data_IF_712089009078
#
_entry.id   IF_712089009078
#
_cell.length_a   1.000
_cell.length_b   1.000
_cell.length_c   1.000
_cell.angle_alpha   90.00
_cell.angle_beta   90.00
_cell.angle_gamma   90.00
#
_symmetry.space_group_name_H-M   'P 1'
#
loop_
_entity.id
_entity.type
_entity.pdbx_description
1 polymer ?
#
# COMPACT_ATOMS: atom_id res chain seq x y z
N UNK A 1 -4.61 -0.98 -35.48
CA UNK A 1 -3.77 0.03 -34.34
C UNK A 1 -4.82 0.52 -33.65
N UNK A 2 -5.59 0.12 -32.55
CA UNK A 2 -6.25 0.85 -32.29
C UNK A 2 -6.79 0.95 -30.48
N UNK A 3 -5.99 2.36 -29.58
CA UNK A 3 -5.50 2.62 -28.60
C UNK A 3 -5.96 1.86 -27.39
N UNK A 4 -5.08 1.66 -26.36
CA UNK A 4 -5.09 1.39 -24.72
C UNK A 4 -6.13 2.60 -24.05
N UNK A 5 -7.29 1.75 -24.15
CA UNK A 5 -8.27 1.97 -23.40
C UNK A 5 -9.19 1.01 -22.62
N UNK A 6 -8.63 1.12 -21.25
CA UNK A 6 -9.15 0.28 -20.41
C UNK A 6 -8.12 -0.43 -19.44
N UNK A 7 -6.85 -0.49 -18.99
CA UNK A 7 -7.01 -0.59 -17.71
C UNK A 7 -7.63 -0.62 -16.37
N UNK A 8 -8.99 -1.15 -16.61
CA UNK A 8 -10.21 -0.96 -15.64
C UNK A 8 -8.84 -2.00 -14.43
N UNK A 9 -9.07 -1.29 -13.48
CA UNK A 9 -9.01 -2.10 -11.76
C UNK A 9 -7.29 -1.55 -11.42
N UNK A 10 -7.19 -0.38 -10.92
CA UNK A 10 -6.24 -0.77 -9.80
C UNK A 10 -7.24 -0.77 -9.02
N UNK A 11 -7.33 -1.80 -8.17
CA UNK A 11 -7.96 -1.71 -7.13
C UNK A 11 -7.14 -1.55 -5.96
N UNK A 12 -7.64 -0.40 -4.95
CA UNK A 12 -7.31 0.21 -4.23
C UNK A 12 -7.49 -0.30 -3.42
N UNK A 13 -6.52 -1.05 -2.22
CA UNK A 13 -6.52 -1.58 -0.80
C UNK A 13 -6.89 0.02 -0.12
N UNK A 14 -7.59 -0.37 0.88
CA UNK A 14 -8.02 0.91 1.70
C UNK A 14 -7.20 1.14 2.88
N UNK A 15 -6.49 1.89 3.19
CA UNK A 15 -6.42 2.04 5.01
C UNK A 15 -6.62 1.37 5.48
N UNK A 16 -7.52 0.95 5.68
CA UNK A 16 -8.44 0.22 6.78
C UNK A 16 -7.94 -1.20 6.54
N UNK A 17 -8.21 -1.64 5.63
CA UNK A 17 -7.90 -2.88 4.84
C UNK A 17 -6.48 -3.02 4.91
N UNK A 18 -5.47 -2.48 4.61
CA UNK A 18 -4.31 -2.59 4.77
C UNK A 18 -3.41 -2.73 6.07
N UNK A 19 -4.60 -2.12 7.16
CA UNK A 19 -3.82 -2.25 8.43
C UNK A 19 -4.49 -3.98 9.11
N UNK A 20 -5.59 -4.13 8.58
CA UNK A 20 -5.94 -5.62 9.06
C UNK A 20 -4.93 -6.72 8.14
N UNK A 21 -4.28 -6.16 6.78
CA UNK A 21 -3.58 -6.74 6.04
C UNK A 21 -2.37 -7.28 7.18
N UNK A 22 -2.03 -6.18 6.93
CA UNK A 22 -0.36 -5.87 7.81
C UNK A 22 -0.46 -5.94 9.20
N UNK A 23 -1.66 -6.50 9.89
CA UNK A 23 -1.88 -6.53 11.47
C UNK A 23 -0.98 -5.98 12.09
N UNK A 24 -1.15 -4.41 11.86
CA UNK A 24 -0.20 -2.99 12.53
C UNK A 24 -1.70 -2.06 12.87
N UNK A 25 -1.33 -1.48 13.79
CA UNK A 25 -1.74 -0.27 14.32
C UNK A 25 -1.46 0.97 13.44
N UNK A 26 -2.55 1.82 13.43
CA UNK A 26 -2.48 3.34 12.37
C UNK A 26 -1.22 3.77 12.68
N UNK A 27 -0.53 4.31 13.58
CA UNK A 27 0.58 4.78 13.83
C UNK A 27 1.57 4.01 13.21
N UNK A 28 1.65 2.63 13.68
CA UNK A 28 2.47 1.71 12.32
C UNK A 28 2.29 1.67 11.24
N UNK A 29 1.50 2.35 11.08
CA UNK A 29 0.95 1.91 9.20
C UNK A 29 2.33 3.61 8.50
N UNK A 30 1.91 4.88 9.21
CA UNK A 30 2.23 5.73 9.44
C UNK A 30 3.87 6.08 8.90
N UNK A 31 4.47 5.25 10.05
CA UNK A 31 6.16 4.89 9.73
C UNK A 31 5.96 3.84 8.70
N UNK A 32 5.78 2.85 8.48
CA UNK A 32 5.92 2.01 7.85
C UNK A 32 5.79 2.78 6.16
N UNK A 33 4.90 3.29 6.07
CA UNK A 33 4.65 4.54 4.59
C UNK A 33 5.83 5.04 4.40
N UNK A 34 6.24 5.88 5.49
CA UNK A 34 7.47 6.87 5.82
C UNK A 34 8.87 6.03 5.21
N UNK A 35 8.95 4.71 5.73
CA UNK A 35 10.43 3.99 5.67
C UNK A 35 10.24 2.90 4.24
N UNK A 36 8.98 2.51 3.81
CA UNK A 36 9.06 2.13 2.50
C UNK A 36 9.13 3.33 1.45
N UNK A 37 8.70 4.57 1.81
CA UNK A 37 9.07 5.77 1.05
C UNK A 37 7.18 5.19 -0.14
N UNK A 38 6.44 4.87 0.59
CA UNK A 38 4.98 4.76 0.04
C UNK A 38 4.02 6.28 -0.10
N UNK A 39 3.31 6.83 -0.89
CA UNK A 39 2.35 7.65 -0.44
C UNK A 39 0.95 7.15 -0.73
N UNK A 40 0.19 7.82 0.02
CA UNK A 40 -1.25 6.72 -0.40
C UNK A 40 -2.06 7.47 -1.61
N UNK A 41 -2.88 6.91 -2.26
CA UNK A 41 -3.38 7.30 -3.60
C UNK A 41 -4.69 8.74 -3.01
N UNK A 42 -4.69 10.11 -3.00
CA UNK A 42 -4.99 11.30 -2.36
C UNK A 42 -6.78 11.05 -2.56
N UNK A 43 -7.23 10.51 -3.71
CA UNK A 43 -8.78 10.64 -4.11
C UNK A 43 -8.98 8.74 -3.12
N UNK A 44 -8.62 8.23 -2.97
CA UNK A 44 -9.39 6.65 -2.65
C UNK A 44 -8.66 6.03 -1.01
N UNK A 45 -7.65 7.02 -0.27
CA UNK A 45 -6.98 6.92 0.90
C UNK A 45 -6.71 5.28 0.96
N UNK A 46 -5.75 5.02 0.17
CA UNK A 46 -5.70 3.37 -0.03
C UNK A 46 -4.34 3.12 -0.69
N UNK A 47 -3.64 1.62 -1.08
CA UNK A 47 -2.80 2.16 -2.02
C UNK A 47 -3.11 0.74 -2.98
N UNK A 48 -2.52 0.49 -4.20
CA UNK A 48 -2.36 -0.24 -4.84
C UNK A 48 -1.37 -0.98 -4.67
N UNK A 49 -1.82 -2.14 -5.68
CA UNK A 49 -1.10 -3.50 -5.45
C UNK A 49 0.45 -3.37 -5.16
N UNK A 50 1.49 -2.60 -5.47
CA UNK A 50 2.29 -1.71 -5.69
C UNK A 50 2.90 -1.55 -4.90
N UNK A 51 2.19 -0.52 -4.37
CA UNK A 51 2.51 -0.16 -3.03
C UNK A 51 2.61 -1.25 -1.55
N UNK A 52 1.43 -1.70 -1.56
CA UNK A 52 1.19 -2.71 -0.59
C UNK A 52 2.26 -3.93 -0.52
N UNK A 53 2.58 -4.35 -1.56
CA UNK A 53 3.73 -4.55 -1.75
C UNK A 53 5.27 -4.17 -1.10
N UNK A 54 5.44 -2.88 -1.55
CA UNK A 54 6.66 -2.17 -0.81
C UNK A 54 6.29 -1.84 0.69
N UNK A 55 4.96 -2.00 1.18
CA UNK A 55 5.18 -1.91 2.57
C UNK A 55 5.21 -3.49 3.33
N UNK A 56 4.25 -4.35 2.64
CA UNK A 56 4.88 -6.15 3.29
C UNK A 56 6.49 -5.99 3.23
N UNK A 57 7.10 -5.83 1.92
CA UNK A 57 9.03 -6.04 2.10
C UNK A 57 9.17 -5.50 3.35
N UNK A 58 8.79 -4.23 3.47
CA UNK A 58 9.67 -2.84 4.04
C UNK A 58 9.18 -3.90 5.83
N UNK A 59 8.04 -4.30 6.17
CA UNK A 59 7.59 -4.40 7.62
C UNK A 59 8.21 -5.90 7.96
N UNK A 60 8.43 -6.80 6.67
CA UNK A 60 9.19 -8.39 6.90
C UNK A 60 10.77 -7.66 7.41
N UNK A 61 10.96 -7.45 7.01
CA UNK A 61 12.80 -6.25 7.14
C UNK A 61 13.08 -5.88 8.28
N UNK A 62 11.85 -5.08 8.68
CA UNK A 62 11.63 -4.72 10.20
C UNK A 62 11.43 -5.91 11.03
N UNK A 63 10.38 -6.67 10.94
CA UNK A 63 10.09 -7.88 11.97
C UNK A 63 11.52 -9.27 12.10
N UNK A 64 12.47 -9.21 10.87
CA UNK A 64 13.37 -9.88 10.89
C UNK A 64 14.87 -9.26 11.78
N UNK A 65 14.37 -8.27 12.07
CA UNK A 65 16.06 -7.60 13.13
C UNK A 65 15.04 -7.79 14.57
#
# INVERSE_FOLDING_TARGET
>A
MRKDSEKAHDVVVTSKEALNLLGIRKGALISLEQAAKVQRVPKRDGYTDKELKRLLVKLRKILRR
#
